data_IF_201243730916
#
_entry.id   IF_201243730916
#
_cell.length_a   1.000
_cell.length_b   1.000
_cell.length_c   1.000
_cell.angle_alpha   90.00
_cell.angle_beta   90.00
_cell.angle_gamma   90.00
#
_symmetry.space_group_name_H-M   'P 1'
#
loop_
_entity.id
_entity.type
_entity.pdbx_description
1 polymer ?
#
# COMPACT_ATOMS: atom_id res chain seq x y z
N UNK A 1 2.35 -14.59 0.13
CA UNK A 1 3.61 -13.61 -0.68
C UNK A 1 3.01 -11.90 -0.56
N UNK A 2 4.24 -11.54 -0.51
CA UNK A 2 3.91 -9.78 0.19
C UNK A 2 4.50 -9.11 -0.97
N UNK A 3 4.26 -8.22 -2.18
CA UNK A 3 5.13 -7.56 -2.70
C UNK A 3 5.35 -6.07 -2.13
N UNK A 4 6.46 -6.01 -2.10
CA UNK A 4 7.08 -4.66 -1.28
C UNK A 4 7.17 -3.49 -1.93
N UNK A 5 6.83 -2.34 -1.65
CA UNK A 5 6.98 -0.87 -1.97
C UNK A 5 8.09 -0.71 -1.71
N UNK A 6 8.54 0.42 -1.79
CA UNK A 6 10.05 1.13 -1.47
C UNK A 6 10.10 1.56 0.13
N UNK A 7 8.59 1.87 0.53
CA UNK A 7 8.48 2.36 1.63
C UNK A 7 8.73 1.06 2.65
N UNK A 8 9.00 0.09 2.12
CA UNK A 8 8.61 -1.29 3.06
C UNK A 8 10.20 -0.83 3.47
N UNK A 9 10.88 -0.86 2.44
CA UNK A 9 12.67 -0.77 2.53
C UNK A 9 13.13 0.36 3.94
N UNK A 10 12.64 1.63 3.31
CA UNK A 10 12.32 2.52 4.25
C UNK A 10 12.50 2.41 5.74
N UNK A 11 11.41 1.66 5.89
CA UNK A 11 10.38 1.45 7.38
C UNK A 11 11.38 0.31 8.11
N UNK A 12 12.27 -0.25 7.43
CA UNK A 12 12.37 -2.11 7.78
C UNK A 12 11.51 -2.89 7.92
N UNK A 13 10.96 -2.99 7.20
CA UNK A 13 9.52 -4.24 6.90
C UNK A 13 9.93 -5.28 7.16
N UNK A 14 9.77 -6.02 8.43
CA UNK A 14 9.73 -7.52 8.24
C UNK A 14 8.51 -8.59 8.25
N UNK A 15 8.94 -9.93 7.57
CA UNK A 15 7.73 -10.69 7.72
C UNK A 15 8.28 -11.86 7.24
N UNK A 16 7.72 -13.20 8.06
CA UNK A 16 8.30 -14.83 7.81
C UNK A 16 7.51 -14.70 6.36
N UNK A 17 6.73 -14.58 5.75
CA UNK A 17 5.84 -14.51 4.42
C UNK A 17 7.10 -14.33 3.32
N UNK A 18 6.82 -15.26 2.24
CA UNK A 18 7.70 -14.98 0.94
C UNK A 18 7.15 -13.48 0.49
N UNK A 19 8.47 -12.79 0.42
CA UNK A 19 8.63 -11.49 -0.26
C UNK A 19 9.12 -11.33 -2.13
N UNK A 20 8.33 -10.57 -2.40
CA UNK A 20 8.59 -9.99 -3.77
C UNK A 20 8.83 -8.33 -4.56
N UNK A 21 9.21 -8.20 -5.32
CA UNK A 21 9.62 -6.75 -5.70
C UNK A 21 9.37 -6.65 -6.94
N UNK A 22 9.33 -5.23 -7.57
CA UNK A 22 9.88 -4.86 -8.61
C UNK A 22 11.26 -4.21 -9.03
N UNK A 23 12.29 -4.45 -9.98
CA UNK A 23 13.48 -4.02 -10.63
C UNK A 23 13.69 -2.41 -9.85
N UNK A 24 12.73 -1.98 -10.51
CA UNK A 24 12.66 -0.59 -10.51
C UNK A 24 12.83 0.43 -8.95
N UNK A 25 11.89 -0.41 -8.04
CA UNK A 25 12.06 0.13 -6.56
C UNK A 25 13.42 0.15 -6.17
N UNK A 26 14.25 -0.77 -6.66
CA UNK A 26 15.75 -0.32 -6.38
C UNK A 26 16.53 0.98 -6.55
N UNK A 27 15.80 1.64 -7.37
CA UNK A 27 16.06 2.78 -7.81
C UNK A 27 15.80 4.19 -7.25
N UNK A 28 14.65 3.77 -6.43
CA UNK A 28 14.16 4.72 -5.62
C UNK A 28 14.58 4.70 -4.16
N UNK A 29 15.38 3.56 -3.73
CA UNK A 29 16.65 4.19 -2.36
C UNK A 29 17.01 4.32 -2.75
N UNK A 30 17.33 5.41 -2.03
CA UNK A 30 18.63 6.62 -2.55
C UNK A 30 19.19 6.59 -1.15
N UNK A 31 19.02 6.24 0.09
CA UNK A 31 20.04 6.13 1.23
C UNK A 31 19.93 5.13 1.36
N UNK A 32 21.71 4.91 1.70
CA UNK A 32 22.10 3.61 1.97
C UNK A 32 21.92 2.71 2.61
N UNK A 33 20.85 3.06 3.75
CA UNK A 33 20.45 2.02 4.47
C UNK A 33 19.50 1.35 3.59
N UNK A 34 18.29 2.26 3.13
CA UNK A 34 17.38 1.47 2.48
C UNK A 34 18.04 0.67 1.31
N UNK A 35 18.78 0.56 0.58
CA UNK A 35 19.27 -0.07 -0.08
C UNK A 35 19.55 -0.94 -0.04
N UNK A 36 20.58 -1.09 1.07
CA UNK A 36 21.05 -2.01 1.67
C UNK A 36 20.13 -3.29 2.16
N UNK A 37 19.15 -2.71 2.76
CA UNK A 37 17.98 -3.95 2.91
C UNK A 37 17.52 -4.63 1.74
N UNK A 38 17.34 -4.03 0.71
CA UNK A 38 16.84 -4.18 -0.58
C UNK A 38 17.96 -5.14 -0.89
N UNK A 39 19.41 -5.25 -1.02
CA UNK A 39 20.12 -5.87 -1.28
C UNK A 39 20.31 -7.47 -0.11
N UNK A 40 20.15 -7.20 0.80
CA UNK A 40 20.05 -8.28 1.87
C UNK A 40 19.02 -8.88 2.06
N UNK A 41 18.21 -9.14 1.62
CA UNK A 41 16.66 -9.42 0.94
C UNK A 41 16.39 -10.14 -0.16
N UNK A 42 17.38 -9.45 -1.55
CA UNK A 42 17.10 -10.53 -2.59
C UNK A 42 18.46 -11.13 -2.30
N UNK A 43 19.35 -10.94 -1.91
CA UNK A 43 20.56 -11.78 -1.15
C UNK A 43 19.90 -13.33 -0.16
N UNK A 44 18.54 -12.89 0.41
CA UNK A 44 17.70 -14.05 1.58
C UNK A 44 16.55 -15.15 0.92
N UNK A 45 16.84 -14.50 -0.76
CA UNK A 45 15.51 -15.16 -1.44
C UNK A 45 14.22 -14.13 -1.57
N UNK A 46 14.46 -12.93 -1.85
CA UNK A 46 13.42 -11.83 -2.21
C UNK A 46 13.26 -12.05 -4.21
N UNK A 47 12.61 -12.31 -4.28
CA UNK A 47 12.33 -12.11 -6.20
C UNK A 47 12.36 -11.23 -6.49
N UNK A 48 12.11 -10.68 -7.83
CA UNK A 48 12.33 -9.41 -8.55
C UNK A 48 10.96 -10.17 -9.67
N UNK A 49 9.99 -9.38 -9.78
CA UNK A 49 9.16 -9.53 -10.97
C UNK A 49 8.41 -8.78 -11.65
N UNK A 50 9.04 -8.95 -13.09
CA UNK A 50 8.57 -8.02 -14.06
C UNK A 50 6.94 -8.32 -14.25
N UNK A 51 5.98 -7.39 -14.14
CA UNK A 51 4.84 -7.55 -14.93
C UNK A 51 4.45 -7.63 -16.03
N UNK A 52 3.66 -8.38 -16.34
CA UNK A 52 3.29 -8.54 -18.09
C UNK A 52 2.35 -7.06 -18.16
N UNK A 53 2.28 -7.27 -19.68
CA UNK A 53 1.46 -5.94 -20.01
C UNK A 53 -0.19 -5.81 -19.85
N UNK A 54 -0.68 -7.43 -19.58
CA UNK A 54 -1.67 -7.49 -18.98
C UNK A 54 -2.63 -6.85 -17.70
N UNK A 55 -1.70 -7.01 -16.45
CA UNK A 55 -1.68 -6.42 -15.43
C UNK A 55 -1.43 -4.91 -15.75
N UNK A 56 -0.28 -4.82 -16.25
CA UNK A 56 0.01 -3.13 -16.21
C UNK A 56 -1.51 -2.46 -17.00
N UNK A 57 -2.37 -2.93 -17.78
CA UNK A 57 -3.51 -2.41 -18.79
C UNK A 57 -4.15 -2.22 -17.40
N UNK A 58 -4.89 -3.57 -16.76
CA UNK A 58 -5.70 -3.51 -15.31
C UNK A 58 -5.00 -1.92 -14.61
N UNK A 59 -4.10 -1.90 -14.51
CA UNK A 59 -3.56 -1.16 -13.10
C UNK A 59 -3.92 0.25 -13.91
N UNK A 60 -3.60 0.32 -15.03
CA UNK A 60 -4.00 1.85 -15.68
C UNK A 60 -5.46 2.01 -15.75
N UNK A 61 -6.26 1.42 -15.94
CA UNK A 61 -7.62 1.32 -15.79
C UNK A 61 -8.58 1.18 -14.39
N UNK A 62 -7.79 0.87 -13.63
CA UNK A 62 -7.88 1.11 -12.23
C UNK A 62 -8.10 2.70 -11.54
N UNK A 63 -6.51 2.79 -12.32
CA UNK A 63 -6.05 4.42 -11.86
C UNK A 63 -6.84 5.23 -12.09
N UNK A 64 -6.90 4.91 -13.32
CA UNK A 64 -8.29 6.21 -14.13
C UNK A 64 -9.59 5.85 -13.54
N UNK A 65 -10.23 5.07 -12.91
CA UNK A 65 -11.06 4.72 -12.26
C UNK A 65 -11.27 5.33 -11.05
N UNK A 66 -10.16 5.19 -9.82
CA UNK A 66 -10.31 6.15 -8.81
C UNK A 66 -10.01 7.25 -8.99
N UNK A 67 -9.32 7.99 -10.15
CA UNK A 67 -8.84 9.14 -10.73
C UNK A 67 -7.41 9.42 -9.83
N UNK A 68 -6.60 8.16 -9.64
CA UNK A 68 -5.02 8.04 -8.93
C UNK A 68 -4.25 8.33 -10.05
N UNK A 69 -4.29 8.32 -11.52
CA UNK A 69 -3.14 7.89 -12.76
C UNK A 69 -2.06 8.83 -12.34
N UNK A 70 -2.48 9.91 -12.40
CA UNK A 70 -1.43 11.00 -12.34
C UNK A 70 -0.60 10.81 -11.07
N UNK A 71 -1.01 10.40 -9.67
CA UNK A 71 -0.53 10.51 -8.63
C UNK A 71 0.37 9.30 -8.70
N UNK A 72 0.51 8.00 -9.28
CA UNK A 72 1.14 6.78 -9.40
C UNK A 72 2.33 6.87 -10.34
N UNK A 73 3.30 6.66 -10.03
CA UNK A 73 5.06 6.18 -10.68
C UNK A 73 5.03 5.11 -11.51
N UNK A 74 5.71 5.10 -12.31
CA UNK A 74 5.82 3.89 -13.43
C UNK A 74 6.28 3.02 -12.40
N UNK A 75 6.98 2.66 -11.65
CA UNK A 75 7.28 2.00 -10.52
C UNK A 75 6.20 1.53 -9.51
N UNK A 76 5.41 2.45 -9.10
CA UNK A 76 3.67 1.81 -8.37
C UNK A 76 2.79 1.42 -9.36
N UNK A 77 3.25 1.35 -10.67
CA UNK A 77 2.01 0.63 -11.88
C UNK A 77 2.90 -0.62 -11.96
N UNK A 78 4.05 -1.05 -11.49
CA UNK A 78 4.46 -2.08 -11.40
C UNK A 78 4.11 -2.76 -10.18
N UNK A 79 4.78 -2.21 -9.07
CA UNK A 79 4.17 -2.62 -8.02
C UNK A 79 2.51 -3.35 -7.97
N UNK A 80 1.84 -2.41 -8.49
CA UNK A 80 0.31 -2.73 -8.18
C UNK A 80 0.39 -4.47 -9.57
N UNK A 81 0.75 -4.21 -10.08
CA UNK A 81 0.64 -5.02 -12.02
C UNK A 81 1.08 -6.47 -10.85
N UNK A 82 2.03 -6.84 -10.42
CA UNK A 82 2.59 -7.57 -9.64
C UNK A 82 1.83 -8.04 -8.78
N UNK A 83 1.75 -7.22 -8.00
CA UNK A 83 0.48 -7.70 -6.93
C UNK A 83 -0.76 -8.71 -7.30
N UNK A 84 -1.17 -7.90 -8.16
CA UNK A 84 -2.84 -8.22 -8.91
C UNK A 84 -2.29 -9.52 -10.00
N UNK A 85 -1.25 -9.66 -10.48
CA UNK A 85 -0.56 -10.80 -11.22
C UNK A 85 -0.54 -12.13 -10.56
N UNK A 86 0.22 -12.16 -9.32
CA UNK A 86 0.49 -13.00 -8.59
C UNK A 86 -0.39 -13.31 -7.35
N UNK A 87 -1.27 -12.61 -7.52
CA UNK A 87 -2.44 -12.45 -6.44
C UNK A 87 -1.75 -12.38 -4.78
N UNK A 88 -0.75 -11.49 -4.48
CA UNK A 88 -0.27 -11.08 -3.60
C UNK A 88 -0.70 -10.06 -2.84
N UNK A 89 -0.75 -9.76 -1.47
CA UNK A 89 -0.63 -9.09 -0.95
C UNK A 89 0.29 -7.27 -1.32
N UNK A 90 -0.06 -6.02 -1.07
CA UNK A 90 0.48 -5.10 -1.39
C UNK A 90 1.20 -4.58 -0.20
N UNK A 91 2.36 -4.04 0.27
CA UNK A 91 2.67 -3.52 1.07
C UNK A 91 3.21 -2.80 0.90
N UNK A 92 2.45 -0.97 1.49
CA UNK A 92 2.62 0.10 1.13
C UNK A 92 2.12 1.02 2.07
N UNK A 93 2.41 2.55 2.47
CA UNK A 93 1.87 3.29 2.98
C UNK A 93 1.47 4.59 1.79
N UNK A 94 1.47 4.40 0.75
CA UNK A 94 0.61 5.20 -0.17
C UNK A 94 -0.47 4.90 -0.59
N UNK A 95 -1.55 5.62 -0.15
CA UNK A 95 -3.12 6.37 -0.35
C UNK A 95 -3.24 6.30 -1.99
N UNK A 96 -2.78 6.82 -2.78
CA UNK A 96 -3.48 6.71 -3.71
C UNK A 96 -3.10 5.00 -4.62
N UNK A 97 -1.78 3.96 -4.12
CA UNK A 97 -1.75 2.93 -4.14
C UNK A 97 -3.06 2.27 -3.24
N UNK A 98 -3.02 2.34 -2.40
CA UNK A 98 -4.41 1.96 -1.93
C UNK A 98 -5.70 1.89 -2.14
N UNK A 99 -5.52 3.29 -2.90
CA UNK A 99 -7.11 3.31 -3.72
C UNK A 99 -7.29 1.90 -4.96
N UNK A 100 -6.29 2.87 -5.93
CA UNK A 100 -6.09 1.69 -6.58
C UNK A 100 -6.24 0.37 -6.62
N UNK A 101 -4.91 -0.24 -5.50
CA UNK A 101 -5.51 -1.78 -4.47
C UNK A 101 -6.37 -2.21 -4.73
N UNK A 102 -7.67 -1.49 -4.45
CA UNK A 102 -8.88 -1.85 -3.69
C UNK A 102 -9.83 -1.68 -4.43
N UNK A 103 -9.41 -1.26 -6.11
CA UNK A 103 -10.18 -1.16 -7.38
C UNK A 103 -10.03 -2.35 -8.01
N UNK A 104 -8.66 -2.99 -7.58
CA UNK A 104 -8.18 -4.26 -8.63
C UNK A 104 -8.45 -5.75 -7.25
N UNK A 105 -9.05 -5.25 -6.44
CA UNK A 105 -9.24 -6.17 -5.57
C UNK A 105 -8.15 -6.89 -4.91
N UNK A 106 -6.84 -5.73 -5.10
CA UNK A 106 -5.79 -6.32 -4.13
C UNK A 106 -5.99 -6.12 -3.06
N UNK A 107 -5.26 -7.10 -1.86
CA UNK A 107 -5.15 -6.47 -0.62
C UNK A 107 -4.00 -6.25 -0.39
N UNK A 108 -4.37 -5.06 0.66
CA UNK A 108 -3.20 -4.27 1.18
C UNK A 108 -2.57 -4.22 2.52
N UNK A 109 -1.52 -4.43 3.07
CA UNK A 109 -1.02 -4.12 4.24
C UNK A 109 -0.60 -2.76 4.60
N UNK A 110 -0.64 -2.01 5.51
CA UNK A 110 -0.48 -0.67 5.48
C UNK A 110 0.73 -0.82 6.54
N UNK A 111 2.20 -0.45 6.56
CA UNK A 111 3.63 -0.09 7.41
C UNK A 111 3.22 0.22 8.60
N UNK A 112 3.34 -0.70 9.73
CA UNK A 112 3.28 -0.34 11.16
C UNK A 112 4.55 0.36 11.15
N UNK A 113 4.31 1.83 11.67
CA UNK A 113 5.92 2.43 12.04
C UNK A 113 5.94 2.45 13.53
N UNK A 114 7.29 2.17 13.72
CA UNK A 114 7.91 2.10 15.24
C UNK A 114 7.34 3.10 16.23
N UNK A 115 7.31 2.26 17.17
CA UNK A 115 6.57 3.31 18.75
C UNK A 115 5.34 4.00 18.33
N UNK A 116 4.79 3.37 17.06
CA UNK A 116 2.85 3.75 17.61
C UNK A 116 2.32 2.64 17.19
N UNK A 117 1.15 3.01 18.34
CA UNK A 117 0.09 2.27 18.26
C UNK A 117 -0.92 2.35 17.34
N UNK A 118 -0.76 2.55 16.08
CA UNK A 118 -1.84 2.90 14.94
C UNK A 118 -3.24 2.29 15.25
N UNK A 119 -3.17 1.38 15.34
CA UNK A 119 -4.23 0.68 16.04
C UNK A 119 -5.66 1.17 16.65
N UNK A 120 -4.82 1.87 17.43
CA UNK A 120 -5.88 2.34 18.71
C UNK A 120 -5.85 4.18 18.27
N UNK A 121 -5.41 4.63 17.56
CA UNK A 121 -5.34 5.74 17.45
C UNK A 121 -5.71 6.59 16.35
N UNK A 122 -6.66 5.68 14.75
CA UNK A 122 -7.01 6.38 14.04
C UNK A 122 -9.18 6.56 14.46
N UNK A 123 -9.20 7.85 14.26
CA UNK A 123 -9.88 8.00 14.52
C UNK A 123 -11.12 7.98 13.13
N UNK A 124 -12.52 8.32 13.78
CA UNK A 124 -13.30 8.09 12.16
C UNK A 124 -14.19 9.18 12.33
N UNK A 125 -14.14 10.02 11.07
CA UNK A 125 -14.87 10.83 11.31
C UNK A 125 -16.13 11.01 10.56
N UNK A 126 -17.35 11.11 10.72
CA UNK A 126 -18.54 10.90 10.25
C UNK A 126 -18.62 12.24 9.10
N UNK A 127 -18.85 12.05 7.74
CA UNK A 127 -18.54 13.08 6.19
C UNK A 127 -20.25 13.83 6.67
N UNK A 128 -21.46 13.12 7.26
CA UNK A 128 -22.79 13.71 7.50
C UNK A 128 -22.42 15.12 8.96
N UNK A 129 -22.65 14.38 9.98
CA UNK A 129 -22.66 15.08 10.90
C UNK A 129 -21.57 15.86 11.61
N UNK A 130 -20.19 15.07 11.07
CA UNK A 130 -19.48 15.87 11.71
C UNK A 130 -18.48 15.10 12.66
N UNK A 131 -19.83 14.11 13.48
CA UNK A 131 -18.85 13.60 14.60
C UNK A 131 -17.96 13.10 14.47
N UNK A 132 -16.46 12.62 15.85
CA UNK A 132 -15.45 11.59 15.75
C UNK A 132 -15.74 10.82 16.85
N UNK A 133 -15.64 9.57 16.51
CA UNK A 133 -15.46 8.13 17.23
C UNK A 133 -14.33 7.88 17.14
N UNK A 134 -14.02 7.04 18.31
CA UNK A 134 -12.70 6.38 18.69
C UNK A 134 -12.68 4.92 17.96
N UNK A 135 -14.24 4.64 17.38
CA UNK A 135 -14.23 3.22 16.82
C UNK A 135 -14.42 3.12 15.35
N UNK A 136 -14.30 1.61 14.98
CA UNK A 136 -15.06 1.97 13.54
C UNK A 136 -16.37 1.50 13.58
N UNK A 137 -16.91 1.99 12.86
CA UNK A 137 -18.65 1.94 12.16
C UNK A 137 -17.95 1.95 11.48
N UNK A 138 -19.45 0.90 10.40
CA UNK A 138 -19.57 1.10 9.09
C UNK A 138 -20.61 2.05 8.84
N UNK A 139 -21.15 2.21 9.53
CA UNK A 139 -22.12 4.09 9.24
C UNK A 139 -22.10 4.63 10.42
N UNK A 140 -22.30 5.89 10.42
CA UNK A 140 -22.44 6.69 11.75
C UNK A 140 -23.75 6.31 12.08
N UNK A 141 -23.48 6.09 13.48
CA UNK A 141 -25.02 5.63 14.60
C UNK A 141 -25.86 6.42 14.74
N UNK A 142 -25.50 7.99 14.27
CA UNK A 142 -26.48 9.33 14.17
C UNK A 142 -27.53 9.17 13.13
N UNK A 143 -26.58 9.72 11.84
CA UNK A 143 -27.17 9.94 10.22
C UNK A 143 -27.01 8.65 9.94
N UNK A 144 -26.09 7.78 9.65
CA UNK A 144 -26.06 6.90 8.68
C UNK A 144 -25.38 7.29 7.87
N UNK A 145 -24.59 8.32 7.56
CA UNK A 145 -23.80 8.68 6.82
C UNK A 145 -22.41 7.79 6.64
N UNK A 146 -21.63 7.76 5.64
CA UNK A 146 -20.33 7.14 5.68
C UNK A 146 -19.33 7.52 6.81
N UNK A 147 -18.05 7.20 7.16
CA UNK A 147 -17.22 7.50 7.64
C UNK A 147 -16.28 7.17 7.04
N UNK A 148 -15.37 8.86 7.46
CA UNK A 148 -14.51 8.52 7.04
C UNK A 148 -12.89 8.36 7.56
N UNK A 149 -11.88 7.91 7.82
CA UNK A 149 -10.72 7.72 8.61
C UNK A 149 -10.09 8.78 8.38
N UNK A 150 -9.90 9.49 10.04
CA UNK A 150 -9.26 11.06 10.42
C UNK A 150 -7.73 10.29 11.05
N UNK A 151 -7.03 10.70 11.10
CA UNK A 151 -5.50 10.86 11.68
C UNK A 151 -5.43 11.66 13.18
N UNK A 152 -5.03 10.93 14.25
CA UNK A 152 -5.49 11.87 15.35
C UNK A 152 -3.98 12.77 15.37
N UNK A 153 -3.38 12.36 14.92
CA UNK A 153 -2.29 13.37 15.27
C UNK A 153 -2.14 14.94 14.74
#
# INVERSE_FOLDING_TARGET
MRVLDASAFIDDYTTEDDVVTVPSVRDELTDGASGYRFDALEGGGMRLHVPGEGPLSQVERAARTTGDLTELSDTDHRLLAAAFELGATLVTDDYAMQNVADELGVDVEVIARDGIDERRDWQYQCRGCGRVYDEHHDRCPVCGSDLSRKNPG
#
